data_IF_944038088912
#
_entry.id   IF_944038088912
#
_cell.length_a   1.000
_cell.length_b   1.000
_cell.length_c   1.000
_cell.angle_alpha   90.00
_cell.angle_beta   90.00
_cell.angle_gamma   90.00
#
_symmetry.space_group_name_H-M   'P 1'
#
loop_
_entity.id
_entity.type
_entity.pdbx_description
1 polymer ?
#
# COMPACT_ATOMS: atom_id res chain seq x y z
N UNK A 1 8.45 -11.16 -38.55
CA UNK A 1 9.99 -11.71 -37.88
C UNK A 1 9.53 -10.81 -36.75
N UNK A 2 9.26 -11.32 -35.20
CA UNK A 2 8.46 -10.01 -34.24
C UNK A 2 9.11 -11.09 -33.20
N UNK A 3 10.57 -10.65 -33.29
CA UNK A 3 11.86 -10.91 -31.64
C UNK A 3 11.86 -9.26 -31.56
N UNK A 4 12.16 -8.95 -29.98
CA UNK A 4 12.54 -7.57 -29.59
C UNK A 4 11.89 -6.42 -29.44
N UNK A 5 10.86 -6.67 -28.89
CA UNK A 5 9.72 -5.05 -28.74
C UNK A 5 9.87 -4.98 -27.34
N UNK A 6 9.92 -6.41 -26.62
CA UNK A 6 9.90 -6.08 -24.89
C UNK A 6 11.56 -6.70 -24.08
N UNK A 7 12.40 -6.49 -25.12
CA UNK A 7 13.88 -6.89 -24.14
C UNK A 7 14.08 -5.50 -23.53
N UNK A 8 14.04 -5.49 -21.91
CA UNK A 8 14.54 -4.41 -21.20
C UNK A 8 15.86 -3.66 -22.25
N UNK A 9 15.22 -2.43 -22.40
CA UNK A 9 16.64 -1.71 -23.04
C UNK A 9 18.32 -1.57 -22.34
N UNK A 10 19.04 -1.57 -22.66
CA UNK A 10 20.54 -1.83 -22.33
C UNK A 10 20.30 -0.51 -20.88
N UNK A 11 20.64 -1.02 -19.77
CA UNK A 11 20.37 -0.01 -18.42
C UNK A 11 19.32 -0.24 -17.85
N UNK A 12 18.14 -0.62 -18.04
CA UNK A 12 16.83 -0.78 -17.59
C UNK A 12 17.07 -1.46 -15.88
N UNK A 13 17.69 -2.84 -15.83
CA UNK A 13 17.77 -3.16 -15.09
C UNK A 13 18.57 -2.34 -13.83
N UNK A 14 20.12 -2.37 -14.11
CA UNK A 14 21.06 -0.87 -13.56
C UNK A 14 19.98 0.32 -12.53
N UNK A 15 19.09 0.78 -13.38
CA UNK A 15 18.41 2.05 -13.30
C UNK A 15 16.93 1.53 -12.13
N UNK A 16 16.44 0.39 -12.41
CA UNK A 16 15.59 -0.19 -11.39
C UNK A 16 16.41 -0.33 -10.31
N UNK A 17 17.46 -1.14 -9.68
CA UNK A 17 17.62 -1.21 -9.00
C UNK A 17 18.40 0.16 -8.37
N UNK A 18 18.72 0.97 -8.99
CA UNK A 18 19.31 2.03 -8.27
C UNK A 18 17.65 2.92 -7.86
N UNK A 19 16.44 3.13 -8.78
CA UNK A 19 15.32 3.65 -8.35
C UNK A 19 14.99 2.43 -6.59
N UNK A 20 15.41 1.49 -6.76
CA UNK A 20 14.58 0.42 -5.63
C UNK A 20 15.58 0.83 -4.37
N UNK A 21 17.12 1.27 -4.07
CA UNK A 21 17.55 1.69 -3.32
C UNK A 21 17.73 3.06 -3.02
N UNK A 22 16.86 4.32 -4.02
CA UNK A 22 16.18 5.28 -3.78
C UNK A 22 15.27 5.02 -2.45
N UNK A 23 14.13 3.70 -3.20
CA UNK A 23 12.82 3.94 -2.29
C UNK A 23 13.22 3.44 -1.10
N UNK A 24 14.16 3.01 -0.79
CA UNK A 24 14.49 2.01 0.63
C UNK A 24 15.21 3.33 1.78
N UNK A 25 15.91 4.07 0.80
CA UNK A 25 16.49 5.35 1.49
C UNK A 25 15.54 6.27 2.12
N UNK A 26 14.43 6.48 1.49
CA UNK A 26 13.73 7.60 1.63
C UNK A 26 12.57 6.94 3.20
N UNK A 27 12.21 5.22 2.99
CA UNK A 27 11.57 4.89 4.07
C UNK A 27 12.43 4.54 5.07
N UNK A 28 13.38 4.22 5.01
CA UNK A 28 14.62 4.53 6.04
C UNK A 28 14.76 6.30 6.67
N UNK A 29 14.43 7.04 6.04
CA UNK A 29 14.67 8.68 6.49
C UNK A 29 13.50 9.02 7.08
N UNK A 30 12.04 8.82 6.44
CA UNK A 30 10.50 8.55 6.98
C UNK A 30 10.69 7.52 8.57
N UNK A 31 11.05 6.54 8.31
CA UNK A 31 11.39 6.27 9.83
C UNK A 31 11.85 6.50 10.72
N UNK A 32 13.03 7.45 10.30
CA UNK A 32 13.87 7.63 11.17
C UNK A 32 13.06 8.83 11.97
N UNK A 33 12.35 9.85 11.09
CA UNK A 33 11.86 11.39 11.32
C UNK A 33 10.78 10.57 12.28
N UNK A 34 9.85 9.58 12.15
CA UNK A 34 8.83 9.09 12.61
C UNK A 34 9.46 8.92 14.07
N UNK A 35 10.69 8.14 14.19
CA UNK A 35 11.16 7.86 15.36
C UNK A 35 11.44 8.94 16.60
N UNK A 36 12.15 10.10 15.60
CA UNK A 36 12.45 11.38 16.16
C UNK A 36 11.28 11.63 17.06
N UNK A 37 9.79 11.92 16.31
CA UNK A 37 8.66 12.86 16.43
C UNK A 37 8.24 12.09 17.81
N UNK A 38 8.43 10.56 18.10
CA UNK A 38 8.04 10.05 19.00
C UNK A 38 8.76 10.09 20.20
N UNK A 39 10.23 10.21 19.89
CA UNK A 39 10.73 10.96 20.94
C UNK A 39 10.51 11.92 21.72
N UNK A 40 10.47 13.20 20.78
CA UNK A 40 10.23 14.23 21.29
C UNK A 40 8.61 14.62 22.07
N UNK A 41 7.70 13.68 21.27
CA UNK A 41 6.49 13.57 22.32
C UNK A 41 6.68 13.02 23.45
N UNK A 42 7.55 12.73 23.72
CA UNK A 42 7.79 11.53 25.42
C UNK A 42 8.80 12.70 26.20
N UNK A 43 9.67 13.62 25.61
CA UNK A 43 10.24 14.22 25.96
C UNK A 43 9.77 15.34 26.97
N UNK A 44 10.40 15.32 28.43
CA UNK A 44 9.72 16.17 29.51
C UNK A 44 10.50 17.20 29.93
N UNK A 45 11.52 16.19 29.42
CA UNK A 45 13.06 17.95 30.03
C UNK A 45 13.15 19.55 29.20
N UNK A 46 12.33 19.08 27.97
CA UNK A 46 12.19 20.76 26.99
C UNK A 46 11.12 21.22 27.72
N UNK A 47 10.73 22.34 27.36
CA UNK A 47 9.92 23.20 27.50
C UNK A 47 8.67 23.66 26.86
N UNK A 48 7.62 23.06 27.21
CA UNK A 48 6.65 22.69 26.58
C UNK A 48 6.33 23.65 25.06
N UNK A 49 6.43 24.95 25.06
CA UNK A 49 6.27 25.84 24.28
C UNK A 49 7.33 25.20 22.86
N UNK A 50 8.79 24.85 23.34
CA UNK A 50 10.00 24.61 22.55
C UNK A 50 9.87 23.46 22.12
N UNK A 51 8.86 22.34 22.69
CA UNK A 51 8.92 21.30 22.05
C UNK A 51 7.49 20.98 21.53
N UNK A 52 6.77 21.81 21.39
CA UNK A 52 5.25 22.00 20.66
C UNK A 52 5.37 22.49 19.34
N UNK A 53 6.71 23.35 19.18
CA UNK A 53 7.18 23.90 17.99
C UNK A 53 7.98 23.26 17.10
N UNK A 54 8.99 22.47 17.99
CA UNK A 54 10.01 21.46 17.63
C UNK A 54 8.88 20.38 16.85
N UNK A 55 7.56 19.61 17.39
CA UNK A 55 6.66 18.69 17.08
C UNK A 55 6.32 19.23 15.67
N UNK A 56 5.72 20.54 15.92
CA UNK A 56 4.83 20.83 14.48
C UNK A 56 5.90 21.12 13.77
N UNK A 57 6.91 21.37 13.49
CA UNK A 57 8.24 21.61 12.35
C UNK A 57 8.46 20.11 12.05
N UNK A 58 8.82 18.97 12.88
CA UNK A 58 8.87 17.81 12.21
C UNK A 58 7.52 17.05 11.88
N UNK A 59 6.35 17.32 12.47
CA UNK A 59 5.27 16.76 11.88
C UNK A 59 5.21 17.82 10.18
N UNK A 60 5.26 18.79 10.04
CA UNK A 60 5.32 19.68 8.77
C UNK A 60 6.62 18.64 7.37
N UNK A 61 7.56 18.78 8.34
CA UNK A 61 8.77 17.99 7.79
C UNK A 61 8.30 16.52 6.96
N UNK A 62 7.96 16.01 8.17
CA UNK A 62 7.33 14.33 7.47
C UNK A 62 6.40 14.11 7.08
N UNK A 63 5.15 14.73 6.61
CA UNK A 63 4.02 15.12 5.65
C UNK A 63 4.80 15.40 4.48
N UNK A 64 5.67 16.86 4.34
CA UNK A 64 5.95 16.92 2.64
C UNK A 64 6.82 16.13 2.55
N UNK A 65 7.48 15.00 3.09
CA UNK A 65 8.83 14.07 2.57
C UNK A 65 7.70 12.72 2.35
N UNK A 66 6.32 12.51 2.89
CA UNK A 66 5.45 11.26 2.86
C UNK A 66 5.02 12.02 0.84
N UNK A 67 4.73 12.94 0.82
CA UNK A 67 3.97 13.31 -0.55
C UNK A 67 4.76 13.14 -1.23
N UNK A 68 6.26 13.54 -1.61
CA UNK A 68 7.14 13.00 -2.08
C UNK A 68 7.61 11.41 -2.41
N UNK A 69 7.63 11.09 -1.29
CA UNK A 69 7.51 9.68 -1.49
C UNK A 69 6.52 9.35 -2.43
N UNK A 70 5.47 9.11 -1.73
CA UNK A 70 3.92 8.83 -2.75
C UNK A 70 4.52 9.17 -3.95
N UNK A 71 4.66 10.20 -4.63
CA UNK A 71 4.97 10.68 -6.15
C UNK A 71 5.82 9.37 -6.99
N UNK A 72 6.93 9.07 -5.82
CA UNK A 72 8.37 8.73 -5.76
C UNK A 72 7.64 6.91 -6.47
N UNK A 73 6.97 6.10 -5.18
CA UNK A 73 6.27 5.08 -5.66
C UNK A 73 5.63 4.80 -6.27
N UNK A 74 4.86 5.59 -6.86
CA UNK A 74 3.70 5.33 -8.25
C UNK A 74 4.72 5.37 -9.14
N UNK A 75 5.56 6.63 -9.73
CA UNK A 75 6.68 6.14 -10.18
C UNK A 75 7.65 5.25 -10.59
N UNK A 76 8.27 4.82 -9.22
CA UNK A 76 8.69 3.41 -9.46
C UNK A 76 8.34 2.44 -9.78
N UNK A 77 7.25 1.77 -9.23
CA UNK A 77 5.85 0.87 -9.71
C UNK A 77 6.21 0.83 -11.30
N UNK A 78 5.73 2.34 -11.34
CA UNK A 78 5.18 1.95 -12.97
C UNK A 78 6.57 1.69 -14.01
N UNK A 79 7.96 2.16 -13.38
CA UNK A 79 8.98 1.70 -13.98
C UNK A 79 9.02 0.23 -13.98
N UNK A 80 9.17 -0.45 -12.73
CA UNK A 80 9.06 -1.91 -12.33
C UNK A 80 7.88 -2.36 -13.06
N UNK A 81 6.77 -2.15 -13.43
CA UNK A 81 6.14 -2.57 -14.36
C UNK A 81 6.45 -2.51 -15.90
N UNK A 82 7.40 -1.86 -16.55
CA UNK A 82 7.88 -2.04 -17.98
C UNK A 82 8.83 -3.08 -17.84
N UNK A 83 9.48 -3.00 -16.68
CA UNK A 83 10.39 -4.28 -16.65
C UNK A 83 9.68 -5.64 -16.26
N UNK A 84 10.62 -6.94 -15.90
CA UNK A 84 10.08 -7.74 -15.55
C UNK A 84 9.63 -7.98 -14.18
N UNK A 85 9.80 -7.11 -13.25
CA UNK A 85 9.94 -6.86 -11.69
C UNK A 85 8.72 -7.45 -11.16
N UNK A 86 8.78 -8.08 -10.29
CA UNK A 86 7.57 -8.77 -9.56
C UNK A 86 7.45 -7.75 -8.19
N UNK A 87 6.60 -6.91 -8.42
CA UNK A 87 6.25 -5.54 -6.80
C UNK A 87 4.48 -5.63 -7.02
N UNK A 88 4.34 -6.84 -5.20
CA UNK A 88 2.82 -6.98 -4.82
C UNK A 88 3.07 -5.97 -3.65
N UNK A 89 1.67 -5.65 -3.49
CA UNK A 89 1.38 -4.68 -2.27
C UNK A 89 0.32 -5.44 -1.42
N UNK A 90 0.64 -6.09 0.12
CA UNK A 90 0.18 -6.47 1.12
C UNK A 90 -0.38 -5.46 2.00
N UNK A 91 -1.72 -5.49 1.79
CA UNK A 91 -2.33 -4.74 3.28
C UNK A 91 -3.48 -5.64 4.19
N UNK A 92 -3.49 -4.96 5.26
CA UNK A 92 -4.10 -5.74 6.32
C UNK A 92 -4.89 -4.49 7.02
N UNK A 93 -6.20 -5.02 7.04
CA UNK A 93 -6.92 -3.82 8.07
C UNK A 93 -8.13 -4.48 8.65
N UNK A 94 -8.91 -4.45 10.37
CA UNK A 94 -9.78 -4.54 10.53
C UNK A 94 -11.02 -4.32 10.47
N UNK A 95 -12.53 -5.35 10.32
CA UNK A 95 -13.54 -4.23 10.02
C UNK A 95 -13.87 -4.86 11.60
N UNK A 96 -13.93 -3.62 12.42
CA UNK A 96 -14.64 -3.88 13.75
C UNK A 96 -16.45 -3.49 13.39
N UNK A 97 -16.81 -4.05 13.92
CA UNK A 97 -18.82 -4.03 13.87
C UNK A 97 -19.43 -3.54 13.16
N UNK A 98 -18.46 -4.50 11.38
CA UNK A 98 -19.00 -4.06 10.45
C UNK A 98 -19.11 -2.51 9.81
N UNK A 99 -18.70 -1.46 10.31
CA UNK A 99 -18.93 -0.50 9.58
C UNK A 99 -17.50 0.46 9.64
N UNK A 100 -16.60 -0.27 11.03
CA UNK A 100 -15.33 0.85 10.93
C UNK A 100 -14.38 -0.15 10.67
N UNK A 101 -13.43 0.24 9.45
CA UNK A 101 -11.98 0.15 9.03
C UNK A 101 -10.89 0.55 9.44
N UNK A 102 -10.16 -0.43 10.47
CA UNK A 102 -9.14 0.52 10.57
C UNK A 102 -7.53 0.01 9.86
N UNK A 103 -6.43 0.09 9.36
CA UNK A 103 -5.43 0.04 9.08
C UNK A 103 -4.46 -0.72 9.75
N UNK A 104 -3.54 -1.67 9.71
CA UNK A 104 -3.16 -2.59 10.45
C UNK A 104 -1.65 -2.58 9.94
N UNK A 105 -1.44 -2.97 8.82
CA UNK A 105 -0.26 -2.66 8.17
C UNK A 105 -0.73 -2.73 6.24
N UNK A 106 0.43 -1.71 5.89
CA UNK A 106 1.00 -2.52 4.48
C UNK A 106 2.57 -2.25 3.95
N UNK A 107 2.51 -3.21 3.00
CA UNK A 107 4.01 -3.45 2.75
C UNK A 107 4.18 -3.62 1.18
N UNK A 108 5.43 -3.26 0.31
CA UNK A 108 5.50 -3.48 -0.52
C UNK A 108 6.69 -4.39 -0.99
N UNK A 109 6.33 -5.44 -1.74
CA UNK A 109 6.68 -6.28 -1.80
C UNK A 109 7.70 -6.12 -3.23
N UNK A 110 9.08 -6.30 -3.62
CA UNK A 110 9.98 -6.02 -4.65
C UNK A 110 11.15 -7.80 -4.42
N UNK A 111 10.48 -8.25 -5.64
CA UNK A 111 11.11 -9.42 -5.52
C UNK A 111 11.38 -10.26 -4.62
N UNK A 112 10.03 -10.36 -4.01
CA UNK A 112 10.13 -10.85 -2.55
C UNK A 112 10.74 -10.43 -1.37
N UNK A 113 11.23 -9.07 -1.32
CA UNK A 113 11.52 -8.14 -0.57
C UNK A 113 10.55 -7.51 0.27
N UNK A 114 10.22 -7.69 1.44
CA UNK A 114 9.08 -6.51 2.20
C UNK A 114 9.43 -5.55 2.25
N UNK A 115 9.07 -4.14 1.92
CA UNK A 115 9.27 -2.72 2.72
C UNK A 115 7.64 -2.47 3.31
N UNK A 116 7.98 -2.02 4.65
CA UNK A 116 6.72 -1.24 5.12
C UNK A 116 6.70 0.39 4.82
N UNK A 117 5.21 0.37 4.17
CA UNK A 117 4.91 1.33 3.88
C UNK A 117 4.45 2.51 4.83
N UNK A 118 4.35 4.06 4.52
CA UNK A 118 4.01 4.78 5.35
C UNK A 118 2.17 4.19 5.40
N UNK A 119 1.75 4.61 6.66
CA UNK A 119 0.03 4.16 7.18
C UNK A 119 -0.93 4.57 6.15
N UNK A 120 -0.43 5.98 5.78
CA UNK A 120 -1.07 6.51 5.11
C UNK A 120 -1.70 6.13 3.25
N UNK A 121 -0.77 5.63 2.91
CA UNK A 121 -0.73 4.30 1.49
C UNK A 121 -1.56 3.06 1.96
N UNK A 122 -1.35 2.87 3.10
CA UNK A 122 -2.81 1.45 3.77
C UNK A 122 -3.97 2.15 3.82
N UNK A 123 -4.11 3.37 4.88
CA UNK A 123 -5.58 3.86 4.73
C UNK A 123 -6.02 3.73 3.62
N UNK A 124 -5.47 4.56 2.59
CA UNK A 124 -6.18 5.11 1.06
C UNK A 124 -6.64 4.13 0.41
N UNK A 125 -5.89 3.14 0.58
CA UNK A 125 -6.19 1.52 0.13
C UNK A 125 -7.37 0.56 0.68
N UNK A 126 -7.41 1.26 2.03
CA UNK A 126 -8.24 0.47 3.09
C UNK A 126 -9.67 1.19 2.22
N UNK A 127 -9.86 2.38 2.58
CA UNK A 127 -10.86 3.10 2.11
C UNK A 127 -11.50 2.76 0.85
N UNK A 128 -10.88 3.32 -0.36
CA UNK A 128 -11.00 2.56 -1.38
C UNK A 128 -11.53 1.08 -1.62
N UNK A 129 -11.33 0.22 -0.73
CA UNK A 129 -11.54 -1.27 -0.95
C UNK A 129 -13.03 -0.98 -0.26
N UNK A 130 -13.27 -0.37 0.90
CA UNK A 130 -14.53 -0.49 1.75
C UNK A 130 -15.23 0.22 0.34
N UNK A 131 -14.90 1.40 0.24
CA UNK A 131 -16.25 2.14 -0.64
C UNK A 131 -16.68 1.49 -1.57
N UNK A 132 -15.24 0.58 -2.44
CA UNK A 132 -15.70 -0.49 -3.38
C UNK A 132 -17.05 -1.69 -2.65
N UNK A 133 -16.63 -1.96 -1.56
CA UNK A 133 -17.41 -3.14 -1.21
C UNK A 133 -18.90 -2.19 -0.79
N UNK A 134 -19.45 -1.03 -0.24
CA UNK A 134 -20.25 -0.17 0.04
C UNK A 134 -21.47 -0.36 -0.93
N UNK A 135 -22.57 -0.12 -0.38
CA UNK A 135 -24.07 0.14 -1.00
C UNK A 135 -25.12 -1.19 -1.35
N UNK A 136 -24.81 -2.72 -0.98
CA UNK A 136 -25.30 -3.88 -1.76
C UNK A 136 -25.92 -4.33 -0.13
N UNK A 137 -26.93 -5.29 -0.48
CA UNK A 137 -27.50 -6.01 0.58
C UNK A 137 -25.72 -7.32 0.87
N UNK A 138 -26.43 -7.39 2.17
CA UNK A 138 -24.84 -8.75 3.02
C UNK A 138 -23.91 -7.56 3.73
N UNK A 139 -23.34 -8.64 4.30
CA UNK A 139 -22.34 -8.17 4.81
C UNK A 139 -21.13 -7.31 4.48
N UNK A 140 -20.27 -6.51 5.06
CA UNK A 140 -19.22 -6.05 4.66
C UNK A 140 -17.67 -7.09 4.32
N UNK A 141 -18.02 -7.90 5.11
CA UNK A 141 -16.97 -9.03 4.98
C UNK A 141 -17.37 -9.72 3.30
N UNK A 142 -18.39 -10.48 3.01
CA UNK A 142 -19.01 -11.00 1.85
C UNK A 142 -18.67 -10.06 0.37
N UNK A 143 -18.86 -8.47 0.73
CA UNK A 143 -18.73 -7.63 -0.35
C UNK A 143 -17.69 -7.28 -0.63
N UNK A 144 -16.28 -7.50 0.44
CA UNK A 144 -15.17 -7.29 0.53
C UNK A 144 -13.98 -8.77 -0.26
N UNK A 145 -15.11 -9.91 -0.13
CA UNK A 145 -14.53 -11.07 -0.77
C UNK A 145 -15.29 -10.88 -2.53
N UNK A 146 -16.12 -10.40 -2.82
CA UNK A 146 -16.33 -9.76 -4.19
C UNK A 146 -15.60 -8.43 -4.81
N UNK A 147 -15.18 -8.09 -3.80
CA UNK A 147 -14.46 -6.88 -4.98
C UNK A 147 -13.33 -8.00 -4.48
N UNK A 148 -12.40 -8.57 -4.04
CA UNK A 148 -11.14 -9.21 -4.19
C UNK A 148 -11.65 -9.69 -5.57
N UNK A 149 -12.40 -10.59 -5.69
CA UNK A 149 -12.44 -11.77 -7.11
C UNK A 149 -12.78 -10.78 -7.90
N UNK A 150 -13.46 -9.53 -8.52
CA UNK A 150 -13.27 -8.72 -9.26
C UNK A 150 -11.80 -8.57 -9.88
N UNK A 151 -11.47 -7.77 -8.98
CA UNK A 151 -9.64 -7.11 -8.96
C UNK A 151 -9.34 -8.17 -9.53
N UNK A 152 -8.77 -9.75 -8.71
CA UNK A 152 -8.16 -10.80 -9.13
C UNK A 152 -8.82 -11.47 -10.50
N UNK A 153 -9.89 -11.61 -11.27
CA UNK A 153 -9.82 -11.54 -12.61
C UNK A 153 -9.82 -10.77 -13.33
N UNK A 154 -9.37 -9.82 -13.57
CA UNK A 154 -8.82 -8.46 -14.01
C UNK A 154 -7.11 -9.05 -13.88
N UNK A 155 -6.78 -8.76 -13.02
CA UNK A 155 -5.08 -9.06 -13.04
C UNK A 155 -5.20 -10.55 -13.55
N UNK A 156 -6.13 -11.67 -13.50
CA UNK A 156 -5.97 -13.17 -14.40
C UNK A 156 -5.54 -12.66 -15.55
N UNK A 157 -6.76 -11.99 -16.01
CA UNK A 157 -6.49 -11.62 -17.99
C UNK A 157 -5.30 -10.61 -18.29
N UNK A 158 -5.28 -9.56 -17.45
CA UNK A 158 -4.20 -8.54 -17.77
C UNK A 158 -2.71 -10.14 -17.24
N UNK A 159 -2.35 -10.62 -16.64
CA UNK A 159 -0.86 -11.38 -16.19
C UNK A 159 -0.96 -12.95 -17.28
N UNK A 160 -2.02 -12.90 -17.73
CA UNK A 160 -2.26 -14.17 -18.27
C UNK A 160 -2.09 -15.41 -17.43
N UNK A 161 -2.81 -15.45 -16.35
CA UNK A 161 -2.60 -17.03 -15.46
C UNK A 161 -1.85 -16.62 -14.15
N UNK A 162 -1.53 -15.75 -13.74
CA UNK A 162 -0.40 -15.67 -12.99
C UNK A 162 -1.22 -15.49 -11.52
N UNK A 163 -2.12 -15.94 -11.27
CA UNK A 163 -2.85 -15.82 -9.95
C UNK A 163 -1.96 -16.47 -8.61
N UNK A 164 -0.67 -16.81 -8.77
CA UNK A 164 -0.07 -16.68 -7.30
C UNK A 164 0.37 -15.13 -7.09
N UNK A 165 0.31 -14.01 -7.56
CA UNK A 165 0.71 -12.94 -6.90
C UNK A 165 -0.85 -11.92 -6.30
N UNK A 166 -1.83 -12.92 -6.10
CA UNK A 166 -3.24 -12.28 -5.76
C UNK A 166 -3.31 -13.46 -4.08
N UNK A 167 -3.65 -12.29 -3.19
CA UNK A 167 -4.16 -13.31 -2.12
C UNK A 167 -5.36 -12.65 -1.35
N UNK A 168 -6.28 -13.75 -0.51
CA UNK A 168 -7.26 -13.12 0.54
C UNK A 168 -7.36 -13.94 1.69
N UNK A 169 -7.34 -13.08 2.97
CA UNK A 169 -7.35 -14.15 4.03
C UNK A 169 -8.57 -13.18 4.73
N UNK A 170 -9.48 -13.50 5.59
CA UNK A 170 -10.07 -13.33 6.36
C UNK A 170 -10.16 -14.14 8.09
N UNK A 171 -10.25 -13.59 8.75
CA UNK A 171 -9.74 -13.86 10.27
C UNK A 171 -10.82 -13.45 10.79
N UNK A 172 -11.98 -14.49 11.44
CA UNK A 172 -12.93 -13.96 12.65
C UNK A 172 -12.33 -13.88 13.94
N UNK A 173 -12.52 -12.78 14.62
CA UNK A 173 -12.22 -13.01 15.97
C UNK A 173 -13.62 -12.70 16.54
N UNK A 174 -13.97 -13.49 17.69
CA UNK A 174 -15.14 -12.96 18.34
C UNK A 174 -14.62 -12.68 19.83
N UNK A 175 -13.69 -12.31 20.10
CA UNK A 175 -13.57 -12.15 21.24
C UNK A 175 -12.06 -11.01 21.48
N UNK A 176 -12.48 -9.88 22.05
CA UNK A 176 -13.31 -9.22 22.93
C UNK A 176 -14.50 -8.58 22.47
N UNK A 177 -14.68 -8.59 20.86
CA UNK A 177 -15.99 -8.22 20.22
C UNK A 177 -15.81 -8.53 18.93
N UNK A 178 -16.81 -9.04 18.00
CA UNK A 178 -16.34 -9.22 16.99
C UNK A 178 -15.87 -8.56 16.00
N UNK A 179 -14.72 -8.72 15.24
CA UNK A 179 -13.95 -8.40 13.95
C UNK A 179 -13.64 -8.90 12.79
N UNK A 180 -13.75 -8.70 11.93
CA UNK A 180 -13.33 -9.37 10.81
C UNK A 180 -11.28 -8.66 10.30
N UNK A 181 -10.57 -10.01 10.64
CA UNK A 181 -8.96 -9.19 10.28
C UNK A 181 -9.25 -9.71 9.06
N UNK A 182 -8.89 -8.57 7.55
CA UNK A 182 -8.77 -9.03 6.40
C UNK A 182 -7.32 -8.59 5.92
N UNK A 183 -6.76 -9.39 5.31
CA UNK A 183 -5.17 -9.70 4.39
C UNK A 183 -5.53 -9.61 3.15
N UNK A 184 -4.93 -8.74 2.04
CA UNK A 184 -5.30 -8.80 0.73
C UNK A 184 -3.65 -8.59 0.41
N UNK A 185 -3.30 -9.31 -0.69
CA UNK A 185 -2.36 -9.21 -1.58
C UNK A 185 -2.61 -8.89 -3.07
N UNK A 186 -2.38 -7.85 -3.72
CA UNK A 186 -2.37 -7.86 -4.88
C UNK A 186 -1.03 -7.29 -5.85
N UNK A 187 -1.34 -7.19 -7.36
CA UNK A 187 0.25 -6.69 -7.76
C UNK A 187 0.20 -5.32 -7.68
N UNK A 188 1.36 -4.59 -7.07
CA UNK A 188 1.35 -3.05 -6.29
C UNK A 188 0.67 -2.20 -8.03
N UNK A 189 0.41 -2.26 -9.29
CA UNK A 189 -0.16 -1.96 -10.13
C UNK A 189 -1.62 -1.24 -9.29
N UNK A 190 -2.28 -1.50 -8.77
CA UNK A 190 -3.29 -1.05 -8.00
C UNK A 190 -3.53 0.10 -7.59
N UNK A 191 -2.46 0.70 -7.00
CA UNK A 191 -2.22 1.79 -6.48
C UNK A 191 -2.27 3.15 -7.70
N UNK A 192 -1.89 2.28 -8.77
CA UNK A 192 -1.50 3.48 -9.97
C UNK A 192 -3.00 3.41 -10.76
N UNK A 193 -3.68 2.49 -10.42
CA UNK A 193 -4.84 2.09 -11.56
C UNK A 193 -6.00 3.45 -10.80
N UNK A 194 -6.29 4.41 -11.68
CA UNK A 194 -7.61 5.19 -11.79
C UNK A 194 -8.34 4.69 -11.63
N UNK A 195 -8.86 3.03 -11.84
CA UNK A 195 -9.82 2.54 -11.90
C UNK A 195 -9.99 1.45 -10.81
N UNK A 196 -9.70 1.96 -9.46
CA UNK A 196 -10.93 1.72 -8.40
C UNK A 196 -12.55 2.18 -9.02
N UNK A 197 -12.47 3.05 -9.83
CA UNK A 197 -13.54 3.13 -10.56
C UNK A 197 -14.45 2.77 -11.79
N UNK A 198 -13.48 1.75 -12.20
CA UNK A 198 -14.49 1.25 -13.73
C UNK A 198 -14.93 -0.42 -13.44
N UNK A 199 -14.66 -0.68 -12.36
CA UNK A 199 -15.37 -1.77 -11.68
C UNK A 199 -16.60 -1.75 -11.45
N UNK A 200 -17.53 -0.70 -11.77
CA UNK A 200 -18.96 -0.33 -11.65
C UNK A 200 -19.65 -0.67 -12.86
N UNK A 201 -19.01 -1.21 -13.87
CA UNK A 201 -19.62 -1.24 -15.28
C UNK A 201 -19.57 -2.57 -15.72
N UNK A 202 -19.28 -3.46 -15.14
CA UNK A 202 -19.38 -5.03 -15.62
C UNK A 202 -20.27 -5.90 -14.58
#
# INVERSE_FOLDING_TARGET
MEKDLFSPQPGYEAEFWKRYRVMKAMLSHLHQQEVLLSGLKREQAIPESARDMAIRAVEGEISANRKVFHDFLVNFINYGAQGLHRMDIDIGFALISGVLAENRHCSLHVEGFAHTLPPDIGTILMEKLVDMAGGGDGSLSDRIIEVYKKIEGHYDIVSGGDLGRCSLSLTEELFPSRCYHVRIRFPARILQEEDFIRLQGL
#
